data_IF_888232665945
#
_entry.id   IF_888232665945
#
_cell.length_a   1.000
_cell.length_b   1.000
_cell.length_c   1.000
_cell.angle_alpha   90.00
_cell.angle_beta   90.00
_cell.angle_gamma   90.00
#
_symmetry.space_group_name_H-M   'P 1'
#
loop_
_entity.id
_entity.type
_entity.pdbx_description
1 polymer ?
#
# COMPACT_ATOMS: atom_id res chain seq x y z
N UNK A 1 69.79 -61.93 -20.87
CA UNK A 1 70.32 -60.41 -21.00
C UNK A 1 69.49 -59.81 -20.86
N UNK A 2 69.04 -58.48 -19.75
CA UNK A 2 70.06 -57.73 -19.33
C UNK A 2 69.10 -56.96 -17.97
N UNK A 3 69.52 -57.01 -16.56
CA UNK A 3 69.21 -56.00 -15.39
C UNK A 3 67.87 -55.06 -15.48
N UNK A 4 66.97 -55.30 -14.90
CA UNK A 4 66.83 -54.54 -13.05
C UNK A 4 66.83 -53.23 -13.19
N UNK A 5 65.84 -52.83 -12.77
CA UNK A 5 65.49 -52.31 -11.24
C UNK A 5 64.46 -51.69 -11.29
N UNK A 6 63.92 -51.38 -9.51
CA UNK A 6 62.28 -51.11 -9.28
C UNK A 6 62.82 -49.50 -9.01
N UNK A 7 61.31 -49.00 -9.09
CA UNK A 7 61.53 -47.26 -8.51
C UNK A 7 60.01 -47.23 -7.61
N UNK A 8 60.26 -46.61 -7.18
CA UNK A 8 59.18 -45.85 -5.74
C UNK A 8 58.32 -44.96 -6.49
N UNK A 9 56.99 -45.00 -5.90
CA UNK A 9 55.77 -44.10 -6.28
C UNK A 9 55.89 -43.13 -5.69
N UNK A 10 55.66 -41.75 -6.73
CA UNK A 10 55.74 -40.34 -6.24
C UNK A 10 54.26 -40.02 -6.40
N UNK A 11 54.21 -38.96 -5.28
CA UNK A 11 53.13 -38.77 -5.29
C UNK A 11 52.88 -37.35 -6.13
N UNK A 12 51.49 -37.00 -6.97
CA UNK A 12 51.62 -35.15 -7.59
C UNK A 12 51.20 -34.54 -7.34
N UNK A 13 51.94 -33.67 -6.76
CA UNK A 13 51.03 -32.30 -5.91
C UNK A 13 50.44 -31.18 -7.13
N UNK A 14 49.32 -30.85 -6.72
CA UNK A 14 48.20 -29.70 -7.51
C UNK A 14 47.51 -29.04 -6.66
N UNK A 15 48.27 -28.22 -6.68
CA UNK A 15 47.87 -26.78 -5.67
C UNK A 15 46.77 -26.22 -6.49
N UNK A 16 45.39 -26.25 -5.93
CA UNK A 16 44.57 -25.28 -6.55
C UNK A 16 44.32 -24.24 -5.35
N UNK A 17 44.66 -23.01 -5.82
CA UNK A 17 44.51 -22.26 -4.81
C UNK A 17 43.44 -21.53 -4.30
N UNK A 18 43.20 -21.34 -3.11
CA UNK A 18 41.91 -20.55 -2.05
C UNK A 18 41.67 -19.59 -3.08
N UNK A 19 40.48 -18.88 -3.68
CA UNK A 19 40.05 -17.92 -4.16
C UNK A 19 39.74 -17.23 -2.36
N UNK A 20 39.56 -15.95 -2.46
CA UNK A 20 39.61 -15.14 -0.95
C UNK A 20 37.75 -14.91 -1.50
N UNK A 21 37.14 -14.93 -2.36
CA UNK A 21 35.93 -13.98 -2.63
C UNK A 21 34.70 -15.07 -2.12
N UNK A 22 35.30 -16.25 -1.53
CA UNK A 22 33.81 -16.99 -0.95
C UNK A 22 33.51 -16.53 0.61
N UNK A 23 34.29 -15.76 1.33
CA UNK A 23 33.64 -15.96 3.00
C UNK A 23 32.70 -14.42 3.28
N UNK A 24 31.94 -14.79 2.41
CA UNK A 24 30.63 -13.74 3.01
C UNK A 24 29.94 -14.94 3.44
N UNK A 25 29.75 -15.15 4.93
CA UNK A 25 29.23 -15.41 6.16
C UNK A 25 27.73 -15.08 5.33
N UNK A 26 26.46 -15.69 5.74
CA UNK A 26 25.13 -15.50 5.26
C UNK A 26 24.50 -14.02 6.19
N UNK A 27 24.18 -12.92 6.17
CA UNK A 27 23.91 -11.98 6.70
C UNK A 27 23.12 -12.29 7.28
N UNK A 28 23.46 -12.88 8.61
CA UNK A 28 21.77 -13.00 9.89
C UNK A 28 21.11 -11.89 9.77
N UNK A 29 19.87 -11.56 9.07
CA UNK A 29 19.22 -10.80 9.23
C UNK A 29 18.75 -11.06 10.48
N UNK A 30 19.22 -10.28 11.59
CA UNK A 30 18.65 -10.12 12.84
C UNK A 30 17.59 -8.93 12.55
N UNK A 31 16.14 -9.81 12.67
CA UNK A 31 14.73 -8.84 12.44
C UNK A 31 15.05 -7.72 13.52
N UNK A 32 14.31 -6.76 13.23
CA UNK A 32 14.20 -5.38 13.60
C UNK A 32 13.38 -5.56 14.85
N UNK A 33 14.13 -5.28 16.08
CA UNK A 33 13.76 -5.72 17.37
C UNK A 33 11.83 -5.13 18.11
N UNK A 34 11.14 -5.61 18.16
CA UNK A 34 9.80 -5.15 18.00
C UNK A 34 9.15 -4.58 19.42
N UNK A 35 10.15 -4.70 20.40
CA UNK A 35 10.02 -4.15 21.94
C UNK A 35 9.40 -2.58 21.82
N UNK A 36 8.53 -2.48 23.09
CA UNK A 36 8.03 -1.20 23.09
C UNK A 36 9.51 -0.05 23.45
N UNK A 37 9.06 0.78 22.62
CA UNK A 37 10.50 1.60 22.88
C UNK A 37 10.45 2.59 23.43
N UNK A 38 9.37 2.80 24.37
CA UNK A 38 8.47 4.09 25.50
C UNK A 38 8.70 5.52 24.91
N UNK A 39 8.18 5.65 23.88
CA UNK A 39 7.91 7.12 23.41
C UNK A 39 6.05 7.55 23.75
N UNK A 40 5.85 8.64 23.75
CA UNK A 40 4.73 9.25 24.37
C UNK A 40 3.75 9.51 23.15
N UNK A 41 4.66 9.99 21.95
CA UNK A 41 3.52 10.28 20.73
C UNK A 41 2.44 9.00 20.97
N UNK A 42 1.59 9.35 20.31
CA UNK A 42 0.94 8.91 19.79
C UNK A 42 0.72 8.40 18.06
N UNK A 43 1.11 7.42 17.52
CA UNK A 43 1.13 7.29 16.12
C UNK A 43 -0.22 6.26 15.50
N UNK A 44 -0.47 6.39 14.30
CA UNK A 44 -1.38 5.70 13.52
C UNK A 44 -1.10 5.02 12.37
N UNK A 45 -1.20 4.02 11.96
CA UNK A 45 -0.81 3.87 10.60
C UNK A 45 -1.93 3.41 10.06
N UNK A 46 -2.06 3.97 8.35
CA UNK A 46 -2.60 3.57 7.31
C UNK A 46 -1.83 3.25 6.28
N UNK A 47 -2.19 1.88 5.57
CA UNK A 47 -1.28 1.63 4.48
C UNK A 47 -2.26 1.23 3.46
N UNK A 48 -1.90 1.22 2.41
CA UNK A 48 -2.63 0.26 0.80
C UNK A 48 -2.06 -0.85 1.32
N UNK A 49 -2.48 -1.81 0.18
CA UNK A 49 -3.01 -3.20 0.68
C UNK A 49 -2.28 -3.93 -0.67
N UNK A 50 -3.18 -4.28 -1.72
CA UNK A 50 -2.40 -4.51 -2.94
C UNK A 50 -1.52 -3.48 -3.59
N UNK A 51 -0.18 -4.26 -4.36
CA UNK A 51 1.05 -3.52 -4.66
C UNK A 51 1.92 -2.95 -2.90
N UNK A 52 1.43 -2.56 -1.74
CA UNK A 52 2.03 -2.25 -0.81
C UNK A 52 2.76 -3.34 -0.05
N UNK A 53 1.21 -4.32 0.77
CA UNK A 53 1.41 -4.99 2.05
C UNK A 53 1.86 -6.58 0.96
N UNK A 54 0.78 -6.42 -0.16
CA UNK A 54 1.24 -7.66 -0.98
C UNK A 54 1.33 -7.08 -2.43
N UNK A 55 2.81 -8.36 -2.93
CA UNK A 55 2.91 -7.78 -4.52
C UNK A 55 1.90 -7.80 -5.40
N UNK A 56 1.25 -8.36 -5.16
CA UNK A 56 -0.09 -8.50 -6.52
C UNK A 56 -1.03 -7.35 -5.92
N UNK A 57 -2.40 -7.85 -7.24
CA UNK A 57 -3.26 -7.10 -6.85
C UNK A 57 -4.33 -8.21 -6.61
N UNK A 58 -5.07 -8.01 -5.61
CA UNK A 58 -5.89 -9.03 -5.09
C UNK A 58 -7.24 -9.25 -6.62
N UNK A 59 -7.81 -7.85 -6.52
CA UNK A 59 -8.59 -7.96 -7.87
C UNK A 59 -8.30 -8.59 -8.77
N UNK A 60 -7.13 -8.20 -9.62
CA UNK A 60 -6.20 -8.70 -10.71
C UNK A 60 -6.10 -10.02 -10.76
N UNK A 61 -5.32 -10.48 -9.60
CA UNK A 61 -5.81 -11.93 -9.65
C UNK A 61 -7.06 -12.91 -9.72
N UNK A 62 -8.20 -12.29 -9.25
CA UNK A 62 -9.73 -12.82 -9.74
C UNK A 62 -9.90 -12.65 -10.65
N UNK A 63 -9.76 -11.50 -11.13
CA UNK A 63 -10.51 -11.43 -12.80
C UNK A 63 -9.58 -11.84 -13.90
N UNK A 64 -8.78 -12.31 -13.55
CA UNK A 64 -7.57 -12.73 -14.64
C UNK A 64 -8.24 -14.03 -14.62
N UNK A 65 -8.24 -14.64 -13.24
CA UNK A 65 -8.47 -16.15 -13.12
C UNK A 65 -10.05 -16.65 -13.18
N UNK A 66 -11.11 -15.68 -12.59
CA UNK A 66 -12.53 -16.16 -12.78
C UNK A 66 -13.31 -15.15 -12.88
N UNK A 67 -12.91 -13.88 -13.49
CA UNK A 67 -13.95 -12.87 -14.03
C UNK A 67 -13.28 -12.92 -15.71
N UNK A 68 -13.38 -11.79 -15.78
CA UNK A 68 -13.03 -10.65 -17.64
C UNK A 68 -11.60 -11.61 -17.75
N UNK A 69 -10.89 -11.87 -17.67
CA UNK A 69 -9.58 -12.14 -17.93
C UNK A 69 -8.70 -10.87 -17.41
N UNK A 70 -7.28 -11.26 -18.28
CA UNK A 70 -6.11 -10.14 -18.03
C UNK A 70 -6.12 -9.37 -19.60
N UNK A 71 -6.54 -9.92 -20.19
CA UNK A 71 -6.54 -9.00 -21.87
C UNK A 71 -7.84 -8.10 -21.97
N UNK A 72 -8.67 -8.18 -20.91
CA UNK A 72 -10.75 -7.52 -20.87
C UNK A 72 -9.51 -6.38 -19.60
N UNK A 73 -9.38 -7.08 -18.97
CA UNK A 73 -9.03 -6.64 -17.45
C UNK A 73 -7.71 -5.02 -18.08
N UNK A 74 -6.95 -5.28 -18.41
CA UNK A 74 -6.12 -4.04 -19.33
C UNK A 74 -6.48 -3.49 -20.05
N UNK A 75 -7.49 -3.82 -20.75
CA UNK A 75 -8.30 -2.99 -21.73
C UNK A 75 -9.23 -1.55 -20.69
N UNK A 76 -9.86 -2.27 -19.86
CA UNK A 76 -10.49 -2.07 -18.63
C UNK A 76 -9.58 -0.56 -17.93
N UNK A 77 -8.75 -1.24 -17.40
CA UNK A 77 -7.51 -0.67 -16.73
C UNK A 77 -7.17 1.30 -17.36
N UNK A 78 -6.61 0.40 -18.79
CA UNK A 78 -6.63 1.96 -19.43
C UNK A 78 -7.96 2.85 -20.16
N UNK A 79 -8.76 2.27 -19.91
CA UNK A 79 -10.46 3.49 -20.18
C UNK A 79 -10.24 4.08 -18.13
N UNK A 80 -10.01 3.64 -17.29
CA UNK A 80 -9.51 4.40 -15.88
C UNK A 80 -8.56 5.80 -16.43
N UNK A 81 -6.99 5.09 -16.78
CA UNK A 81 -6.06 6.07 -16.88
C UNK A 81 -6.51 6.83 -17.99
N UNK A 82 -7.05 6.60 -19.20
CA UNK A 82 -7.66 7.70 -20.06
C UNK A 82 -8.61 8.62 -19.57
N UNK A 83 -9.35 8.53 -18.45
CA UNK A 83 -10.54 9.45 -18.01
C UNK A 83 -11.84 8.72 -18.90
N UNK A 84 -11.63 7.56 -19.67
CA UNK A 84 -12.92 7.30 -20.80
C UNK A 84 -14.13 7.27 -19.27
N UNK A 85 -13.84 5.88 -18.20
CA UNK A 85 -14.85 6.16 -17.41
C UNK A 85 -14.18 6.05 -16.19
N UNK A 86 -14.81 6.11 -15.05
CA UNK A 86 -14.46 6.29 -13.66
C UNK A 86 -13.90 5.00 -13.16
N UNK A 87 -13.53 4.76 -12.07
CA UNK A 87 -12.62 3.61 -11.36
C UNK A 87 -13.96 3.02 -10.69
N UNK A 88 -14.92 3.59 -10.19
CA UNK A 88 -16.11 3.09 -10.03
C UNK A 88 -16.47 1.95 -10.58
N UNK A 89 -16.69 2.61 -11.86
CA UNK A 89 -17.60 1.77 -13.55
C UNK A 89 -17.07 0.69 -13.92
N UNK A 90 -15.75 0.73 -14.24
CA UNK A 90 -14.98 0.09 -14.48
C UNK A 90 -14.49 -1.45 -13.41
N UNK A 91 -14.73 -0.77 -11.81
CA UNK A 91 -14.46 -1.49 -11.59
C UNK A 91 -16.08 -2.98 -10.84
N UNK A 92 -16.94 -1.97 -10.85
CA UNK A 92 -18.50 -2.49 -11.31
C UNK A 92 -18.01 -3.82 -12.13
N UNK A 93 -17.79 -3.06 -13.31
CA UNK A 93 -17.80 -4.52 -14.48
C UNK A 93 -16.68 -5.62 -14.21
N UNK A 94 -15.44 -5.33 -13.28
CA UNK A 94 -14.92 -6.06 -13.65
C UNK A 94 -15.07 -7.09 -12.07
N UNK A 95 -15.75 -6.42 -10.82
CA UNK A 95 -16.33 -7.58 -9.81
C UNK A 95 -17.75 -7.85 -10.70
N UNK A 96 -18.38 -7.65 -10.95
CA UNK A 96 -19.52 -8.17 -11.91
C UNK A 96 -19.58 -9.40 -12.52
N UNK A 97 -18.23 -9.32 -13.21
CA UNK A 97 -17.50 -10.67 -14.25
C UNK A 97 -17.65 -11.77 -13.89
N UNK A 98 -17.15 -11.75 -12.06
CA UNK A 98 -16.81 -12.78 -11.14
C UNK A 98 -18.27 -14.29 -11.26
N UNK A 99 -18.22 -15.29 -11.54
CA UNK A 99 -18.87 -16.39 -11.83
C UNK A 99 -18.23 -16.77 -10.92
N UNK A 100 -17.61 -17.22 -9.61
CA UNK A 100 -17.21 -17.93 -8.55
C UNK A 100 -17.18 -17.60 -7.26
N UNK A 101 -17.65 -19.26 -6.64
CA UNK A 101 -18.04 -18.89 -5.14
C UNK A 101 -16.70 -17.94 -4.64
N UNK A 102 -16.97 -17.49 -3.30
CA UNK A 102 -15.96 -16.70 -2.61
C UNK A 102 -14.87 -17.56 -2.47
N UNK A 103 -14.76 -18.77 -1.12
CA UNK A 103 -13.45 -19.75 -0.94
C UNK A 103 -13.33 -20.00 -2.37
N UNK A 104 -13.71 -20.57 -3.29
CA UNK A 104 -13.39 -21.12 -4.40
C UNK A 104 -12.02 -20.23 -5.32
N UNK A 105 -12.66 -18.75 -5.45
CA UNK A 105 -12.22 -17.50 -5.85
C UNK A 105 -10.76 -17.31 -4.78
N UNK A 106 -10.91 -17.79 -3.70
CA UNK A 106 -10.09 -17.27 -2.91
C UNK A 106 -8.18 -18.67 -3.31
N UNK A 107 -9.01 -19.89 -3.77
CA UNK A 107 -7.80 -20.62 -3.95
C UNK A 107 -6.82 -20.60 -5.01
N UNK A 108 -6.85 -19.72 -6.03
CA UNK A 108 -5.89 -18.82 -6.75
C UNK A 108 -5.13 -18.17 -6.05
N UNK A 109 -5.86 -17.17 -5.14
CA UNK A 109 -4.65 -16.20 -4.15
C UNK A 109 -3.85 -16.81 -3.49
N UNK A 110 -4.15 -17.72 -3.11
CA UNK A 110 -2.69 -18.52 -1.90
C UNK A 110 -1.74 -18.72 -2.41
N UNK A 111 -2.05 -19.07 -3.80
CA UNK A 111 -0.82 -19.61 -4.66
C UNK A 111 -0.30 -18.49 -5.64
N UNK A 112 -0.98 -17.40 -5.72
CA UNK A 112 0.07 -16.19 -6.19
C UNK A 112 0.25 -14.96 -5.44
N UNK A 113 -0.35 -14.61 -4.11
CA UNK A 113 -0.35 -13.62 -3.53
C UNK A 113 1.17 -13.77 -2.72
N UNK A 114 1.74 -12.90 -2.55
CA UNK A 114 3.64 -12.61 -2.01
C UNK A 114 3.16 -11.43 -1.15
N UNK A 115 3.38 -12.20 0.30
CA UNK A 115 2.84 -10.85 1.43
C UNK A 115 4.61 -10.01 1.84
N UNK A 116 4.81 -8.82 2.15
CA UNK A 116 5.91 -8.47 2.36
C UNK A 116 6.73 -9.43 3.35
N UNK A 117 7.78 -9.97 3.08
CA UNK A 117 8.31 -10.63 3.68
C UNK A 117 9.15 -9.96 5.23
N UNK A 118 8.73 -8.71 5.75
CA UNK A 118 9.22 -8.23 6.83
C UNK A 118 7.89 -7.71 7.64
N UNK A 119 6.43 -7.70 6.92
CA UNK A 119 5.30 -7.15 7.55
C UNK A 119 4.76 -7.83 8.67
N UNK A 120 4.53 -9.07 8.87
CA UNK A 120 4.50 -10.03 10.15
C UNK A 120 4.98 -9.11 11.07
N UNK A 121 6.24 -8.75 10.97
CA UNK A 121 7.41 -8.48 12.12
C UNK A 121 7.25 -7.32 12.41
N UNK A 122 7.01 -6.22 11.18
CA UNK A 122 5.88 -5.42 11.36
C UNK A 122 5.21 -4.69 11.99
N UNK A 123 3.95 -5.40 12.16
CA UNK A 123 2.36 -5.73 12.72
C UNK A 123 3.07 -6.24 13.98
N UNK A 124 3.70 -7.32 14.20
CA UNK A 124 4.15 -7.10 15.50
C UNK A 124 4.35 -6.19 16.38
N UNK A 125 5.54 -5.07 16.11
CA UNK A 125 6.22 -3.88 16.17
C UNK A 125 5.08 -3.19 16.44
N UNK A 126 4.03 -2.82 15.78
CA UNK A 126 2.78 -2.34 15.64
C UNK A 126 2.09 -2.65 17.20
N UNK A 127 1.81 -3.71 17.28
CA UNK A 127 0.86 -4.21 18.43
C UNK A 127 1.88 -3.94 19.49
N UNK A 128 2.75 -4.08 19.93
CA UNK A 128 3.76 -3.75 20.59
C UNK A 128 4.19 -2.98 21.38
N UNK A 129 3.82 -1.65 20.62
CA UNK A 129 3.75 0.06 20.66
C UNK A 129 3.10 0.87 20.57
N UNK A 130 1.42 -0.29 20.68
CA UNK A 130 0.00 0.50 20.77
C UNK A 130 -0.13 1.25 20.04
N UNK A 131 0.35 1.07 18.15
CA UNK A 131 0.51 1.87 16.93
C UNK A 131 -0.68 0.74 16.46
N UNK A 132 -1.83 1.77 15.93
CA UNK A 132 -3.11 1.21 15.47
C UNK A 132 -2.46 0.99 14.04
N UNK A 133 -2.53 -0.25 13.54
CA UNK A 133 -2.52 -0.52 11.94
C UNK A 133 -3.46 -0.76 11.28
N UNK A 134 -3.89 0.33 10.09
CA UNK A 134 -5.50 0.06 9.77
C UNK A 134 -4.81 -0.03 7.93
N UNK A 135 -5.44 -0.64 7.78
CA UNK A 135 -5.59 -0.89 5.84
C UNK A 135 -6.41 0.05 5.72
N UNK A 136 -6.07 0.72 4.30
CA UNK A 136 -6.78 1.51 3.87
C UNK A 136 -6.91 1.44 2.24
N UNK A 137 -7.77 0.91 1.53
CA UNK A 137 -7.81 0.09 -0.32
C UNK A 137 -8.94 0.18 -0.67
N UNK A 138 -8.91 0.52 -1.80
CA UNK A 138 -9.92 0.21 -2.64
C UNK A 138 -11.24 -0.70 -3.21
N UNK A 139 -10.13 -1.97 -2.60
CA UNK A 139 -10.45 -3.25 -3.12
C UNK A 139 -11.95 -3.35 -2.12
N UNK A 140 -12.24 -4.59 -2.19
CA UNK A 140 -13.34 -5.13 -1.42
C UNK A 140 -12.95 -5.75 0.11
N UNK A 141 -13.49 -5.28 0.77
CA UNK A 141 -13.39 -5.80 2.43
C UNK A 141 -13.08 -7.36 2.80
N UNK A 142 -14.81 -7.83 2.43
CA UNK A 142 -14.11 -9.36 2.59
C UNK A 142 -12.92 -10.46 2.00
N UNK A 143 -12.83 -10.02 0.83
CA UNK A 143 -11.47 -10.47 0.12
C UNK A 143 -10.26 -10.04 1.05
N UNK A 144 -10.12 -8.80 1.39
CA UNK A 144 -9.06 -8.70 2.21
C UNK A 144 -8.72 -9.08 3.37
N UNK A 145 -9.76 -9.13 4.34
CA UNK A 145 -9.76 -9.94 5.28
C UNK A 145 -9.45 -11.26 5.38
N UNK A 146 -10.36 -12.12 4.33
CA UNK A 146 -9.62 -13.54 4.51
C UNK A 146 -8.54 -13.51 3.64
N UNK A 147 -7.44 -12.54 2.76
CA UNK A 147 -6.15 -12.55 2.56
C UNK A 147 -5.14 -12.93 4.03
N UNK A 148 -5.63 -11.62 4.55
CA UNK A 148 -5.07 -11.43 5.75
C UNK A 148 -5.10 -12.90 6.96
N UNK A 149 -6.44 -13.51 6.71
CA UNK A 149 -6.87 -14.39 7.50
C UNK A 149 -5.71 -15.43 7.66
N UNK A 150 -5.69 -16.01 6.05
CA UNK A 150 -4.77 -16.81 5.66
C UNK A 150 -2.83 -16.12 6.06
N UNK A 151 -2.67 -15.32 5.54
CA UNK A 151 -1.17 -15.32 5.49
C UNK A 151 -0.57 -14.73 6.72
N UNK A 152 -1.62 -14.07 7.88
CA UNK A 152 -0.97 -14.17 9.41
C UNK A 152 -1.94 -14.50 10.51
N UNK A 153 -2.76 -15.57 10.34
CA UNK A 153 -3.64 -15.85 10.87
C UNK A 153 -4.77 -15.17 11.54
N UNK A 154 -5.43 -15.62 11.79
CA UNK A 154 -6.71 -14.57 12.18
C UNK A 154 -6.76 -14.01 13.86
N UNK A 155 -5.75 -14.71 14.46
CA UNK A 155 -5.54 -13.92 15.80
C UNK A 155 -4.69 -12.21 15.65
N UNK A 156 -3.79 -12.34 14.26
CA UNK A 156 -2.84 -10.73 14.07
C UNK A 156 -3.75 -9.97 13.04
N UNK A 157 -4.60 -10.99 12.45
CA UNK A 157 -5.03 -9.93 11.35
C UNK A 157 -6.45 -9.69 11.99
N UNK A 158 -6.74 -9.97 13.18
CA UNK A 158 -8.48 -8.91 13.46
C UNK A 158 -7.95 -7.62 14.38
N UNK A 159 -6.37 -7.92 14.90
CA UNK A 159 -5.82 -6.81 15.11
C UNK A 159 -5.48 -5.35 13.97
N UNK A 160 -6.02 -5.73 12.60
CA UNK A 160 -5.50 -4.95 11.63
C UNK A 160 -7.34 -4.13 11.13
N UNK A 161 -7.58 -3.14 11.14
CA UNK A 161 -9.01 -2.75 10.85
C UNK A 161 -8.85 -2.24 9.95
N UNK A 162 -10.03 -2.31 8.70
CA UNK A 162 -10.39 -2.77 7.15
C UNK A 162 -10.63 -1.18 6.81
N UNK A 163 -10.76 -0.21 6.38
CA UNK A 163 -11.12 1.25 5.67
C UNK A 163 -11.16 0.48 4.13
N UNK A 164 -12.06 -0.20 3.68
CA UNK A 164 -12.66 -0.32 1.73
C UNK A 164 -13.94 -0.51 1.75
N UNK A 165 -13.87 -0.73 0.69
CA UNK A 165 -15.25 -0.85 -0.02
C UNK A 165 -15.62 -2.06 0.65
N UNK A 166 -17.16 -2.46 0.33
CA UNK A 166 -17.84 -3.92 1.12
C UNK A 166 -18.25 -4.64 -0.22
N UNK A 167 -18.95 -5.40 0.21
CA UNK A 167 -19.48 -6.20 -0.95
C UNK A 167 -20.15 -7.21 -0.68
N UNK A 168 -21.37 -7.58 -1.59
CA UNK A 168 -22.48 -9.07 -1.38
C UNK A 168 -22.20 -9.35 -2.42
N UNK A 169 -22.13 -11.03 -1.98
CA UNK A 169 -21.78 -12.19 -3.20
C UNK A 169 -22.59 -13.58 -2.71
N UNK A 170 -22.80 -13.85 -3.59
CA UNK A 170 -24.14 -14.94 -3.86
C UNK A 170 -23.26 -15.90 -3.23
N UNK A 171 -24.06 -17.08 -2.52
CA UNK A 171 -23.46 -18.34 -1.92
C UNK A 171 -22.60 -18.56 -3.06
N UNK A 172 -23.76 -19.04 -4.12
CA UNK A 172 -23.21 -19.78 -5.62
C UNK A 172 -22.33 -18.66 -6.30
N UNK A 173 -21.73 -17.99 -5.90
CA UNK A 173 -20.77 -17.35 -6.86
C UNK A 173 -21.30 -16.34 -8.22
N UNK A 174 -22.89 -16.56 -7.93
CA UNK A 174 -23.21 -16.04 -9.66
C UNK A 174 -23.01 -14.52 -9.71
N UNK A 175 -23.09 -13.79 -8.29
CA UNK A 175 -23.38 -12.20 -8.55
C UNK A 175 -21.97 -11.98 -7.20
N UNK A 176 -21.11 -11.21 -8.02
CA UNK A 176 -20.43 -10.23 -6.90
C UNK A 176 -20.48 -9.19 -7.08
N UNK A 177 -21.46 -8.46 -6.30
CA UNK A 177 -21.45 -6.83 -6.22
C UNK A 177 -20.98 -6.15 -5.51
N UNK A 178 -19.94 -4.90 -5.60
CA UNK A 178 -19.55 -4.24 -4.84
C UNK A 178 -20.28 -3.40 -3.78
N UNK A 179 -20.42 -2.74 -3.03
CA UNK A 179 -20.94 -1.86 -1.69
C UNK A 179 -19.74 -0.68 -1.71
N UNK A 180 -20.17 0.08 -2.07
CA UNK A 180 -19.39 1.49 -2.44
C UNK A 180 -19.27 2.40 -0.81
N UNK A 181 -18.09 2.69 -0.75
CA UNK A 181 -17.74 3.49 0.74
C UNK A 181 -18.16 4.54 1.03
N UNK A 182 -17.84 5.55 -0.19
CA UNK A 182 -18.07 6.95 -0.80
C UNK A 182 -18.70 6.92 -1.63
N UNK A 183 -19.86 7.96 -2.13
CA UNK A 183 -20.67 8.28 -3.02
C UNK A 183 -19.86 9.14 -3.58
N UNK A 184 -19.05 8.61 -4.25
CA UNK A 184 -18.33 9.31 -5.84
C UNK A 184 -17.39 8.69 -6.65
N UNK A 185 -17.00 8.89 -7.65
CA UNK A 185 -16.36 8.01 -8.79
C UNK A 185 -15.10 7.35 -8.49
N UNK A 186 -14.99 7.39 -7.27
CA UNK A 186 -13.39 6.55 -6.77
C UNK A 186 -14.59 5.35 -6.11
N UNK A 187 -15.39 5.36 -5.51
CA UNK A 187 -16.07 4.58 -4.37
C UNK A 187 -15.43 4.56 -3.59
N UNK A 188 -13.99 4.44 -3.58
CA UNK A 188 -13.52 4.52 -2.17
C UNK A 188 -12.47 5.99 -2.00
N UNK A 189 -12.98 6.99 -1.70
CA UNK A 189 -11.99 8.37 -1.57
C UNK A 189 -11.24 8.22 0.07
N UNK A 190 -9.92 7.56 -0.45
CA UNK A 190 -8.94 7.72 0.81
C UNK A 190 -8.43 8.77 1.77
N UNK A 191 -8.57 9.87 1.11
CA UNK A 191 -8.05 10.93 1.46
C UNK A 191 -9.43 11.58 2.86
N UNK A 192 -10.16 11.17 2.42
CA UNK A 192 -11.84 11.54 3.03
C UNK A 192 -11.49 10.60 4.08
N UNK A 193 -11.77 9.37 4.49
CA UNK A 193 -11.56 8.64 5.00
C UNK A 193 -10.11 9.00 6.14
N UNK A 194 -9.06 9.13 5.87
CA UNK A 194 -8.11 9.80 6.33
C UNK A 194 -8.49 11.31 7.22
N UNK A 195 -9.33 11.94 6.16
CA UNK A 195 -9.43 13.29 7.40
C UNK A 195 -10.94 12.90 8.21
N UNK A 196 -11.71 12.30 7.88
CA UNK A 196 -12.93 11.75 9.41
C UNK A 196 -11.78 11.13 10.17
N UNK A 197 -11.06 10.40 10.27
CA UNK A 197 -10.45 9.82 11.35
C UNK A 197 -9.87 10.87 12.11
N UNK A 198 -9.04 11.72 11.59
CA UNK A 198 -8.29 13.21 12.19
C UNK A 198 -9.17 13.91 12.46
N UNK A 199 -10.75 14.08 12.23
CA UNK A 199 -11.29 15.09 12.68
C UNK A 199 -11.78 14.20 14.10
N UNK A 200 -12.14 13.06 13.80
CA UNK A 200 -12.50 12.19 15.09
C UNK A 200 -11.36 11.98 16.51
N UNK A 201 -10.11 11.47 15.77
CA UNK A 201 -9.08 11.42 16.93
C UNK A 201 -9.26 12.98 17.42
N UNK A 202 -8.94 14.27 16.76
CA UNK A 202 -8.92 15.90 17.38
C UNK A 202 -9.73 15.96 18.61
N UNK A 203 -10.78 15.25 18.47
CA UNK A 203 -12.32 15.16 19.39
C UNK A 203 -12.16 14.46 20.41
N UNK A 204 -11.32 13.23 20.43
CA UNK A 204 -11.36 12.41 21.22
C UNK A 204 -10.31 13.00 22.05
N UNK A 205 -9.16 13.74 21.78
CA UNK A 205 -8.15 13.83 22.54
C UNK A 205 -8.09 14.95 23.53
N UNK A 206 -8.02 14.33 24.79
CA UNK A 206 -8.79 15.00 26.21
C UNK A 206 -7.47 15.44 26.17
N UNK A 207 -6.22 15.43 25.87
CA UNK A 207 -4.53 16.16 26.61
C UNK A 207 -4.29 17.85 24.83
N UNK A 208 -5.54 17.17 24.01
CA UNK A 208 -5.02 18.18 23.20
C UNK A 208 -3.87 17.76 22.07
N UNK A 209 -3.03 16.32 22.05
CA UNK A 209 -2.10 15.55 21.27
C UNK A 209 -2.86 14.73 20.42
N UNK A 210 -2.64 15.57 18.94
CA UNK A 210 -2.80 14.60 17.38
C UNK A 210 -2.31 13.41 17.62
N UNK A 211 -2.32 12.59 16.80
CA UNK A 211 -1.98 11.24 16.62
C UNK A 211 -0.91 11.73 15.03
N UNK A 212 0.29 11.40 15.38
CA UNK A 212 1.01 11.26 13.84
C UNK A 212 0.61 10.36 13.24
N UNK A 213 -0.03 10.92 11.60
CA UNK A 213 -0.21 9.87 11.01
C UNK A 213 0.79 9.65 9.85
N UNK A 214 1.00 8.17 9.77
CA UNK A 214 1.78 7.81 8.52
C UNK A 214 0.80 7.07 7.74
N UNK A 215 1.26 7.23 6.67
CA UNK A 215 0.93 6.77 5.26
C UNK A 215 1.92 6.27 4.66
N UNK A 216 1.54 4.70 4.14
CA UNK A 216 2.46 3.37 3.59
C UNK A 216 1.30 3.38 1.97
N UNK A 217 2.30 3.51 0.96
CA UNK A 217 1.32 3.29 -0.38
C UNK A 217 2.48 3.14 -1.69
N UNK A 218 1.91 2.69 -2.48
CA UNK A 218 3.01 2.47 -3.80
C UNK A 218 2.37 3.24 -5.09
N UNK A 219 0.26 3.43 -5.43
CA UNK A 219 -0.15 3.54 -6.06
C UNK A 219 -0.53 5.27 -6.29
N UNK A 220 -0.42 5.40 -7.65
CA UNK A 220 -1.19 7.25 -7.49
C UNK A 220 -2.59 7.76 -6.80
N UNK A 221 -3.34 6.46 -6.75
CA UNK A 221 -4.39 6.27 -5.63
C UNK A 221 -4.53 6.69 -4.70
N UNK A 222 -3.05 6.94 -3.91
CA UNK A 222 -2.54 7.01 -2.41
C UNK A 222 -2.44 8.71 -2.52
N UNK A 223 -2.05 9.14 -3.67
CA UNK A 223 -1.19 10.18 -3.84
C UNK A 223 -3.17 11.65 -2.68
N UNK A 224 -3.82 11.53 -2.90
CA UNK A 224 -4.70 12.59 -2.16
C UNK A 224 -4.98 11.98 -0.85
N UNK A 225 -4.33 10.54 -0.16
CA UNK A 225 -4.58 10.19 0.85
C UNK A 225 -3.36 11.08 1.77
N UNK A 226 -2.10 10.22 0.51
CA UNK A 226 -0.37 10.81 1.42
C UNK A 226 -0.64 12.28 1.60
N UNK A 227 -1.47 13.56 1.06
CA UNK A 227 -1.63 14.96 1.49
C UNK A 227 -1.81 14.68 2.89
N UNK A 228 -3.05 13.90 3.57
CA UNK A 228 -2.99 14.06 4.63
C UNK A 228 -2.57 13.56 5.69
N UNK A 229 -1.09 12.99 5.31
CA UNK A 229 -0.62 12.06 5.96
C UNK A 229 1.04 13.31 6.78
N UNK A 230 1.42 12.63 7.85
CA UNK A 230 2.26 13.72 8.53
C UNK A 230 3.34 13.33 8.32
N UNK A 231 3.36 11.75 7.69
CA UNK A 231 4.87 11.05 7.18
C UNK A 231 4.36 9.79 6.10
N UNK A 232 4.79 10.12 4.99
CA UNK A 232 4.53 9.65 3.77
C UNK A 232 5.45 8.28 3.40
N UNK A 233 5.62 6.80 3.66
CA UNK A 233 6.38 6.27 2.54
C UNK A 233 5.60 5.66 1.31
N UNK A 234 6.64 5.82 0.82
CA UNK A 234 6.08 5.32 -0.98
C UNK A 234 6.97 4.19 -1.39
N UNK A 235 6.31 3.01 -1.74
CA UNK A 235 7.20 1.94 -2.25
C UNK A 235 8.07 1.91 -3.37
N UNK A 236 9.53 1.86 -3.09
CA UNK A 236 10.46 1.72 -4.45
C UNK A 236 10.35 1.53 -5.67
N UNK A 237 10.93 2.31 -6.53
CA UNK A 237 10.80 1.42 -8.28
C UNK A 237 8.83 1.69 -8.54
N UNK A 238 8.18 2.37 -7.96
CA UNK A 238 6.84 2.09 -7.85
C UNK A 238 6.09 3.56 -7.99
N UNK A 239 4.55 4.14 -8.98
CA UNK A 239 4.76 5.19 -9.46
C UNK A 239 4.67 6.09 -8.56
N UNK A 240 3.81 5.91 -7.14
CA UNK A 240 3.70 6.83 -6.30
C UNK A 240 5.15 7.29 -5.64
N UNK A 241 5.83 6.72 -5.57
CA UNK A 241 7.63 7.31 -5.72
C UNK A 241 7.66 8.25 -6.71
N UNK A 242 7.95 7.88 -7.69
CA UNK A 242 8.03 9.06 -9.16
C UNK A 242 7.39 10.31 -9.06
N UNK A 243 5.89 9.72 -8.69
CA UNK A 243 5.33 11.04 -8.54
C UNK A 243 5.59 12.23 -7.37
N UNK A 244 6.29 11.35 -6.03
CA UNK A 244 7.01 12.47 -5.42
C UNK A 244 8.12 13.02 -5.80
N UNK A 245 9.10 12.02 -6.42
CA UNK A 245 10.28 12.72 -7.10
C UNK A 245 9.82 14.25 -7.90
N UNK A 246 8.86 13.70 -8.73
CA UNK A 246 8.49 14.55 -10.09
C UNK A 246 8.42 16.02 -9.60
N UNK A 247 7.31 15.77 -8.10
CA UNK A 247 6.87 16.92 -7.96
C UNK A 247 7.31 17.57 -6.77
N UNK A 248 8.37 16.98 -6.39
CA UNK A 248 9.18 17.44 -5.06
C UNK A 248 7.83 17.05 -3.88
N UNK A 249 7.09 16.23 -3.40
CA UNK A 249 6.58 15.48 -2.47
C UNK A 249 7.80 15.08 -1.38
N UNK A 250 7.58 15.47 -0.28
CA UNK A 250 8.23 14.71 0.97
C UNK A 250 8.06 13.19 1.12
N UNK A 251 8.63 12.55 1.30
CA UNK A 251 8.68 10.97 1.48
C UNK A 251 9.62 10.26 1.61
N UNK A 252 9.56 9.09 2.17
CA UNK A 252 10.66 7.96 2.52
C UNK A 252 10.58 6.82 2.00
N UNK A 253 11.87 6.61 0.88
CA UNK A 253 11.48 5.17 0.28
C UNK A 253 11.51 4.39 1.10
N UNK A 254 10.74 2.96 0.50
CA UNK A 254 10.97 1.86 1.74
C UNK A 254 10.82 0.79 0.12
N UNK A 255 12.15 -0.76 0.68
CA UNK A 255 11.92 -1.63 -0.33
C UNK A 255 10.69 -3.06 0.63
N UNK A 256 10.88 -3.27 1.99
CA UNK A 256 10.09 -3.77 2.96
C UNK A 256 9.71 -3.23 4.14
N UNK A 257 8.71 -3.92 4.78
CA UNK A 257 8.25 -3.17 6.38
C UNK A 257 9.46 -3.03 7.08
N UNK A 258 10.97 -3.79 6.79
CA UNK A 258 11.44 -3.71 8.11
C UNK A 258 11.83 -1.90 7.69
N UNK A 259 12.39 -1.80 6.27
CA UNK A 259 12.96 0.06 6.50
C UNK A 259 11.66 1.03 6.96
N UNK A 260 10.22 0.19 7.03
CA UNK A 260 9.46 1.51 7.91
C UNK A 260 9.82 0.96 8.93
N UNK A 261 9.53 0.22 9.91
CA UNK A 261 10.03 0.41 11.10
C UNK A 261 11.38 0.79 11.62
N UNK A 262 11.78 1.18 11.50
CA UNK A 262 13.63 1.37 11.52
C UNK A 262 13.38 2.99 11.41
N UNK A 263 12.53 3.34 10.30
CA UNK A 263 12.11 4.96 10.44
C UNK A 263 11.22 5.44 11.12
N UNK A 264 10.61 4.67 11.49
CA UNK A 264 9.40 5.05 12.74
C UNK A 264 9.98 5.26 13.74
N UNK A 265 10.63 3.92 14.33
CA UNK A 265 11.17 4.04 15.37
C UNK A 265 12.17 5.33 15.87
N UNK A 266 13.36 5.75 14.21
CA UNK A 266 13.92 6.99 14.04
C UNK A 266 12.81 8.75 14.84
N UNK A 267 11.70 8.45 13.82
CA UNK A 267 10.71 9.26 13.90
C UNK A 267 10.21 9.73 15.66
N UNK A 268 10.05 8.17 15.91
CA UNK A 268 9.47 8.22 17.51
C UNK A 268 10.15 8.91 19.04
N UNK A 269 11.85 8.28 18.69
CA UNK A 269 12.62 8.59 19.31
C UNK A 269 13.14 9.97 19.21
N UNK A 270 13.09 10.57 17.96
CA UNK A 270 13.29 12.28 17.67
C UNK A 270 12.45 13.06 18.13
N UNK A 271 11.07 12.51 18.50
CA UNK A 271 9.74 12.95 18.52
C UNK A 271 9.96 13.38 20.25
N UNK A 272 9.92 12.08 20.99
CA UNK A 272 10.67 12.54 22.51
C UNK A 272 11.62 13.26 22.88
N UNK A 273 12.58 13.27 22.05
CA UNK A 273 13.70 14.09 22.51
C UNK A 273 13.11 15.36 22.60
N UNK A 274 12.46 15.70 21.29
CA UNK A 274 12.16 17.55 20.98
C UNK A 274 11.30 18.07 21.62
N UNK A 275 9.86 16.84 21.74
CA UNK A 275 8.62 17.50 21.77
C UNK A 275 7.90 16.92 23.55
N UNK A 276 8.90 15.72 23.91
CA UNK A 276 8.45 15.29 24.92
C UNK A 276 7.14 14.65 24.83
N UNK A 277 6.53 14.33 23.41
CA UNK A 277 5.36 13.79 23.08
C UNK A 277 4.38 14.93 22.91
N UNK A 278 4.33 15.92 23.60
CA UNK A 278 3.20 17.11 23.71
C UNK A 278 3.26 18.34 22.53
N UNK A 279 2.06 18.70 22.23
CA UNK A 279 1.79 19.74 21.05
C UNK A 279 2.04 19.36 19.74
N UNK A 280 2.54 19.66 18.57
CA UNK A 280 2.44 19.30 17.63
C UNK A 280 3.76 18.24 17.23
N UNK A 281 3.65 17.12 16.52
CA UNK A 281 4.84 16.12 16.07
C UNK A 281 5.45 16.97 15.59
N UNK A 282 6.97 16.46 15.55
CA UNK A 282 8.47 17.34 14.84
C UNK A 282 8.29 17.27 13.44
N UNK A 283 7.49 16.23 12.64
CA UNK A 283 7.29 16.05 11.34
C UNK A 283 5.79 16.44 11.45
N UNK A 284 5.21 17.48 11.65
CA UNK A 284 3.84 17.89 11.36
C UNK A 284 3.71 18.58 9.97
N UNK A 285 3.19 17.98 9.22
CA UNK A 285 2.89 18.40 8.30
C UNK A 285 2.24 19.85 7.89
N UNK A 286 2.43 20.92 7.87
CA UNK A 286 1.77 22.42 7.69
C UNK A 286 0.85 22.29 6.55
N UNK A 287 1.97 22.10 5.38
CA UNK A 287 1.26 21.99 3.88
C UNK A 287 -0.03 20.90 3.75
N UNK A 288 0.18 20.17 4.60
CA UNK A 288 -1.81 18.92 4.66
C UNK A 288 -2.93 20.59 5.10
N UNK A 289 -2.11 21.16 5.73
CA UNK A 289 -3.27 22.29 5.85
C UNK A 289 -3.84 23.40 4.88
N UNK A 290 -1.96 23.78 3.63
CA UNK A 290 -2.50 24.35 3.04
C UNK A 290 -3.02 23.46 1.44
N UNK A 291 -2.80 22.37 1.40
CA UNK A 291 -3.54 21.44 0.58
C UNK A 291 -5.12 21.35 0.53
N UNK A 292 -5.73 21.13 1.72
CA UNK A 292 -6.77 21.34 3.03
C UNK A 292 -7.57 22.77 2.13
N UNK A 293 -6.85 24.13 2.19
CA UNK A 293 -7.43 25.03 1.93
C UNK A 293 -7.15 25.59 0.01
N UNK A 294 -5.94 24.73 -0.82
CA UNK A 294 -6.38 24.75 -1.79
C UNK A 294 -7.22 24.04 -2.99
N UNK A 295 -7.90 23.05 -1.76
CA UNK A 295 -9.11 22.46 -2.13
C UNK A 295 -10.45 23.79 -2.68
N UNK A 296 -10.47 24.80 -1.97
CA UNK A 296 -10.60 25.72 -2.43
C UNK A 296 -10.76 26.08 -4.22
N UNK A 297 -11.85 26.21 -4.91
CA UNK A 297 -12.47 26.00 -6.53
C UNK A 297 -11.92 27.06 -7.32
N UNK A 298 -10.66 27.43 -6.90
CA UNK A 298 -10.20 28.28 -6.99
C UNK A 298 -8.28 28.02 -8.24
N UNK A 299 -8.05 27.07 -7.69
CA UNK A 299 -6.79 26.98 -8.39
C UNK A 299 -6.73 25.64 -8.61
N UNK A 300 -7.29 24.72 -8.44
CA UNK A 300 -7.74 23.52 -8.99
C UNK A 300 -7.68 23.01 -10.97
N UNK A 301 -8.35 24.54 -11.65
CA UNK A 301 -7.50 24.73 -13.16
C UNK A 301 -6.65 24.44 -13.51
N UNK A 302 -5.69 25.03 -12.32
CA UNK A 302 -4.56 25.02 -13.16
C UNK A 302 -3.11 23.68 -12.69
N UNK A 303 -3.60 23.30 -11.64
CA UNK A 303 -3.05 22.27 -11.85
C UNK A 303 -3.54 20.77 -12.21
N UNK A 304 -4.89 20.98 -12.96
CA UNK A 304 -5.42 20.01 -13.71
C UNK A 304 -4.74 20.34 -15.17
N UNK A 305 -4.83 21.16 -15.68
CA UNK A 305 -3.65 21.63 -16.85
C UNK A 305 -2.65 20.95 -16.58
N UNK A 306 -1.74 20.98 -16.02
CA UNK A 306 -1.16 20.39 -15.81
C UNK A 306 -0.22 19.12 -15.39
N UNK A 307 -1.43 18.37 -15.54
CA UNK A 307 -1.43 16.67 -14.79
C UNK A 307 -1.61 16.14 -16.12
N UNK A 308 -0.33 15.35 -15.99
CA UNK A 308 -0.33 13.70 -17.38
C UNK A 308 -2.01 13.61 -17.62
N UNK A 309 -2.20 12.88 -18.53
CA UNK A 309 -3.28 12.21 -18.99
C UNK A 309 -3.51 11.29 -18.05
N UNK A 310 -2.72 10.37 -17.75
CA UNK A 310 -2.90 9.02 -16.83
C UNK A 310 -2.93 9.45 -15.94
N UNK A 311 -2.73 10.53 -15.27
CA UNK A 311 -2.85 10.72 -13.47
C UNK A 311 -3.95 11.67 -13.16
N UNK A 312 -4.61 11.73 -13.89
CA UNK A 312 -6.44 12.72 -14.23
C UNK A 312 -7.16 12.67 -13.15
N UNK A 313 -7.57 11.22 -13.97
CA UNK A 313 -8.71 10.08 -13.16
C UNK A 313 -8.57 9.92 -11.85
N UNK A 314 -7.18 9.80 -11.19
CA UNK A 314 -6.86 9.58 -9.79
C UNK A 314 -6.57 10.75 -9.22
N UNK A 315 -6.72 12.17 -9.72
CA UNK A 315 -6.08 13.27 -9.04
C UNK A 315 -7.00 14.09 -8.63
N UNK A 316 -7.70 13.86 -10.07
CA UNK A 316 -9.22 14.82 -9.98
C UNK A 316 -10.22 14.24 -11.05
N UNK A 317 -10.74 13.42 -10.20
CA UNK A 317 -11.85 12.42 -11.01
C UNK A 317 -12.84 13.07 -11.03
N UNK A 318 -13.38 14.42 -10.48
CA UNK A 318 -15.03 15.00 -10.18
C UNK A 318 -14.37 15.90 -11.47
N UNK A 319 -13.36 15.99 -12.27
CA UNK A 319 -13.36 17.06 -13.24
C UNK A 319 -13.13 16.36 -15.04
N UNK A 320 -12.75 14.90 -14.75
CA UNK A 320 -12.26 14.44 -15.98
C UNK A 320 -13.20 12.88 -16.37
N UNK A 321 -13.84 12.49 -15.03
CA UNK A 321 -15.19 11.62 -15.95
C UNK A 321 -15.37 12.13 -17.19
N UNK A 322 -15.51 11.90 -18.06
CA UNK A 322 -16.53 12.37 -19.08
C UNK A 322 -17.52 12.21 -19.51
N UNK A 323 -18.09 11.69 -18.50
CA UNK A 323 -19.80 11.13 -17.46
C UNK A 323 -20.53 12.80 -17.51
N UNK A 324 -19.24 13.82 -17.23
CA UNK A 324 -19.75 15.01 -16.76
C UNK A 324 -20.39 15.99 -18.49
N UNK A 325 -19.65 14.89 -19.81
CA UNK A 325 -19.28 15.66 -20.80
C UNK A 325 -20.09 15.50 -21.94
N UNK A 326 -20.82 14.21 -21.88
CA UNK A 326 -22.15 13.64 -22.49
C UNK A 326 -23.36 13.85 -21.68
N UNK A 327 -23.33 14.42 -20.34
CA UNK A 327 -25.02 14.84 -19.93
C UNK A 327 -24.72 16.19 -20.71
N UNK A 328 -24.45 16.80 -21.30
CA UNK A 328 -24.13 18.35 -21.53
C UNK A 328 -25.09 17.90 -23.15
N UNK A 329 -24.72 17.08 -23.91
CA UNK A 329 -24.91 17.01 -25.43
C UNK A 329 -26.39 15.95 -25.21
N UNK A 330 -27.22 15.96 -24.87
CA UNK A 330 -28.62 15.36 -24.69
C UNK A 330 -29.74 16.46 -24.28
N UNK A 331 -29.08 17.85 -23.79
CA UNK A 331 -30.04 18.91 -24.12
C UNK A 331 -29.72 20.04 -25.24
N UNK A 332 -30.07 19.75 -26.48
CA UNK A 332 -30.64 21.05 -27.41
C UNK A 332 -31.49 20.22 -28.05
#
# INVERSE_FOLDING_TARGET
MAVSTAKAPSIPNGVIGANPENLKAPKVSYGVPTENIGTKRKIICFSDFDGTIFMQDTGHVLFDAHGCGAERRELLEQQIKSGERSFKDVSEEMWGSLKVPFDDGFDVMKQTLEIDRDFKQFHEFCINNDIPFNVISAGLKPVLRRVLDQFLGETLSSQIDIVANDAQISEDGSEWKPIWRHESELGHDKALSIAEYRDAASLESEDGTIPMIVFIGDGLSDLPAARHADVLFARKGLRLEEYCIEHKIAYIPFETFADIQREITKIMKKDEEKTHGKGMPTNYNPRANLWRRISSKNQIPKYIAQTPKEDRMFLWPETFSELKQMEALHAQ
#
